data_IF_361373418459
#
_entry.id   IF_361373418459
#
_cell.length_a   1.000
_cell.length_b   1.000
_cell.length_c   1.000
_cell.angle_alpha   90.00
_cell.angle_beta   90.00
_cell.angle_gamma   90.00
#
_symmetry.space_group_name_H-M   'P 1'
#
loop_
_entity.id
_entity.type
_entity.pdbx_description
1 polymer ?
#
# COMPACT_ATOMS: atom_id res chain seq x y z
N UNK A 1 37.32 39.98 1.45
CA UNK A 1 38.04 38.06 1.40
C UNK A 1 37.05 37.29 2.11
N UNK A 2 35.63 37.31 1.20
CA UNK A 2 34.68 36.51 2.21
C UNK A 2 34.41 35.43 0.83
N UNK A 3 34.73 35.61 -0.39
CA UNK A 3 34.31 34.63 -1.48
C UNK A 3 34.79 33.71 -2.17
N UNK A 4 36.03 32.89 -1.13
CA UNK A 4 37.00 32.16 -1.87
C UNK A 4 36.62 31.03 -0.88
N UNK A 5 36.70 31.18 0.08
CA UNK A 5 36.19 29.76 0.91
C UNK A 5 35.02 28.99 1.19
N UNK A 6 34.08 29.67 -0.04
CA UNK A 6 32.56 28.52 -0.20
C UNK A 6 33.13 27.72 -1.26
N UNK A 7 33.75 28.25 -1.97
CA UNK A 7 33.91 27.53 -3.47
C UNK A 7 35.30 26.37 -3.01
N UNK A 8 35.71 26.30 -2.27
CA UNK A 8 36.47 24.80 -1.78
C UNK A 8 35.66 23.96 -1.08
N UNK A 9 35.08 24.46 -0.61
CA UNK A 9 34.16 23.48 0.03
C UNK A 9 32.99 22.78 -0.46
N UNK A 10 32.52 23.42 -1.33
CA UNK A 10 31.90 22.90 -2.69
C UNK A 10 33.09 21.54 -3.73
N UNK A 11 33.75 21.84 -3.90
CA UNK A 11 34.74 20.84 -4.36
C UNK A 11 35.49 19.60 -3.62
N UNK A 12 35.29 19.72 -2.25
CA UNK A 12 35.73 18.88 -1.60
C UNK A 12 34.35 17.72 -1.11
N UNK A 13 33.06 18.36 -1.18
CA UNK A 13 32.16 17.58 -1.28
C UNK A 13 31.46 16.48 -2.75
N UNK A 14 32.25 17.23 -3.92
CA UNK A 14 31.93 16.57 -5.29
C UNK A 14 33.39 15.47 -5.35
N UNK A 15 34.47 15.48 -4.67
CA UNK A 15 35.53 14.74 -4.53
C UNK A 15 35.27 13.07 -3.73
N UNK A 16 34.17 13.55 -2.61
CA UNK A 16 33.91 12.29 -1.96
C UNK A 16 33.05 11.54 -2.34
N UNK A 17 32.38 11.98 -3.43
CA UNK A 17 31.41 11.31 -3.99
C UNK A 17 31.65 10.21 -5.02
N UNK A 18 33.06 10.67 -5.66
CA UNK A 18 33.37 9.72 -6.58
C UNK A 18 34.27 9.41 -6.49
N UNK A 19 34.43 9.19 -5.67
CA UNK A 19 35.44 7.81 -4.50
C UNK A 19 34.55 6.12 -4.03
N UNK A 20 33.31 6.15 -3.83
CA UNK A 20 32.47 5.12 -3.90
C UNK A 20 32.31 4.12 -5.04
N UNK A 21 32.55 4.69 -6.14
CA UNK A 21 32.08 3.87 -7.32
C UNK A 21 33.10 2.92 -7.99
N UNK A 22 34.23 2.52 -7.25
CA UNK A 22 35.19 1.38 -8.03
C UNK A 22 36.28 0.76 -6.95
N UNK A 23 35.13 -0.16 -6.48
CA UNK A 23 35.79 -1.68 -5.98
C UNK A 23 34.94 -2.59 -6.08
N UNK A 24 34.52 -3.55 -6.64
CA UNK A 24 34.18 -4.75 -6.82
C UNK A 24 34.57 -5.42 -7.72
N UNK A 25 35.75 -6.15 -7.74
CA UNK A 25 36.54 -7.27 -8.78
C UNK A 25 35.77 -8.64 -8.19
N UNK A 26 35.77 -9.72 -9.39
CA UNK A 26 35.40 -10.77 -9.49
C UNK A 26 36.41 -11.60 -8.51
N UNK A 27 36.03 -12.74 -8.10
CA UNK A 27 36.45 -13.87 -7.50
C UNK A 27 35.79 -15.06 -7.65
N UNK A 28 35.72 -16.10 -8.52
CA UNK A 28 34.98 -17.12 -8.37
C UNK A 28 35.81 -18.32 -7.94
N UNK A 29 35.39 -19.20 -6.74
CA UNK A 29 36.18 -20.50 -6.85
C UNK A 29 34.99 -21.66 -7.20
N UNK A 30 34.80 -22.43 -7.88
CA UNK A 30 34.71 -23.90 -7.69
C UNK A 30 35.21 -24.96 -6.81
N UNK A 31 33.82 -25.94 -6.30
CA UNK A 31 34.13 -26.92 -6.14
C UNK A 31 32.57 -27.68 -4.86
N UNK A 32 32.11 -28.50 -5.33
CA UNK A 32 31.55 -29.27 -5.64
C UNK A 32 31.80 -30.71 -4.28
N UNK A 33 30.82 -31.16 -4.13
CA UNK A 33 30.82 -32.70 -3.92
C UNK A 33 29.47 -33.32 -3.35
N UNK A 34 28.92 -34.15 -4.04
CA UNK A 34 27.94 -35.02 -3.86
C UNK A 34 27.80 -36.08 -2.99
N UNK A 35 26.77 -36.35 -2.47
CA UNK A 35 27.03 -37.73 -1.51
C UNK A 35 25.49 -38.51 -1.14
N UNK A 36 24.91 -39.63 -2.18
CA UNK A 36 24.14 -40.06 -1.92
C UNK A 36 23.17 -40.83 -0.53
N UNK A 37 22.20 -41.26 -0.60
CA UNK A 37 21.07 -42.26 0.17
C UNK A 37 21.98 -43.26 1.08
N UNK A 38 21.02 -43.68 1.88
CA UNK A 38 19.60 -44.33 1.38
C UNK A 38 18.04 -44.70 2.33
N UNK A 39 17.24 -44.70 1.54
CA UNK A 39 16.17 -45.33 2.57
C UNK A 39 16.33 -46.67 3.34
N UNK A 40 15.19 -47.24 3.99
CA UNK A 40 14.92 -48.10 4.54
C UNK A 40 13.46 -48.08 5.39
N UNK A 41 12.28 -48.73 4.90
CA UNK A 41 11.57 -48.97 4.87
C UNK A 41 11.30 -50.02 6.21
N UNK A 42 9.96 -50.11 7.08
CA UNK A 42 9.57 -51.39 7.53
C UNK A 42 8.05 -51.17 8.10
N UNK A 43 7.50 -51.53 7.23
CA UNK A 43 6.03 -52.08 7.59
C UNK A 43 5.64 -53.02 9.21
N UNK A 44 4.91 -53.10 9.87
CA UNK A 44 4.12 -53.50 10.54
C UNK A 44 2.83 -53.69 10.80
N UNK A 45 2.02 -55.17 10.43
CA UNK A 45 0.58 -54.70 10.71
C UNK A 45 -0.05 -55.04 11.98
N UNK A 46 -1.28 -54.62 11.80
CA UNK A 46 -1.89 -55.55 13.88
C UNK A 46 -2.77 -55.00 13.89
N UNK A 47 -4.45 -56.09 13.51
CA UNK A 47 -6.10 -55.50 13.16
C UNK A 47 -6.06 -55.69 14.82
N UNK A 48 -7.96 -55.58 15.06
CA UNK A 48 -8.41 -54.09 15.37
C UNK A 48 -9.55 -54.95 16.93
N UNK A 49 -9.57 -54.04 17.11
CA UNK A 49 -10.76 -54.02 18.11
C UNK A 49 -11.70 -53.25 18.96
N UNK A 50 -12.95 -53.11 18.72
CA UNK A 50 -14.50 -52.48 19.53
C UNK A 50 -14.43 -51.43 19.15
N UNK A 51 -15.82 -51.19 18.20
CA UNK A 51 -16.87 -49.75 18.23
C UNK A 51 -16.75 -49.10 19.43
N UNK A 52 -16.61 -47.96 19.68
CA UNK A 52 -17.61 -47.21 21.18
C UNK A 52 -18.28 -45.78 20.15
N UNK A 53 -19.58 -45.86 19.73
CA UNK A 53 -20.42 -44.84 19.41
C UNK A 53 -19.97 -43.97 19.70
N UNK A 54 -19.37 -42.40 19.63
CA UNK A 54 -19.08 -40.92 20.40
C UNK A 54 -19.95 -40.65 19.56
N UNK A 55 -20.85 -39.63 19.65
CA UNK A 55 -21.84 -38.82 19.82
C UNK A 55 -21.03 -37.72 18.95
N UNK A 56 -20.96 -37.22 17.47
CA UNK A 56 -20.15 -36.31 16.62
C UNK A 56 -21.20 -34.97 17.56
N UNK A 57 -20.60 -34.42 18.51
CA UNK A 57 -20.70 -32.73 18.72
C UNK A 57 -20.31 -32.21 16.95
N UNK A 58 -21.17 -31.61 16.22
CA UNK A 58 -20.91 -30.90 14.91
C UNK A 58 -20.02 -30.08 15.10
N UNK A 59 -18.71 -30.36 14.43
CA UNK A 59 -17.48 -29.40 14.18
C UNK A 59 -18.37 -27.87 13.62
N UNK A 60 -17.44 -27.09 13.70
CA UNK A 60 -18.38 -25.84 13.57
C UNK A 60 -17.88 -25.74 11.54
N UNK A 61 -19.02 -25.75 10.69
CA UNK A 61 -19.06 -25.37 9.48
C UNK A 61 -17.77 -24.36 8.87
N UNK A 62 -16.80 -24.72 8.61
CA UNK A 62 -15.78 -23.68 8.11
C UNK A 62 -16.05 -23.62 7.09
N UNK A 63 -16.46 -22.11 6.94
CA UNK A 63 -17.06 -21.04 6.17
C UNK A 63 -15.87 -21.25 5.21
N UNK A 64 -15.60 -21.88 3.91
CA UNK A 64 -15.03 -21.65 2.59
C UNK A 64 -14.67 -20.48 2.24
N UNK A 65 -13.91 -19.54 2.69
CA UNK A 65 -13.58 -18.50 2.17
C UNK A 65 -13.70 -18.42 0.95
N UNK A 66 -14.23 -17.26 0.30
CA UNK A 66 -14.20 -17.05 -1.22
C UNK A 66 -13.13 -16.68 -1.66
N UNK A 67 -12.51 -16.82 -2.93
CA UNK A 67 -11.74 -16.59 -3.89
C UNK A 67 -11.45 -15.29 -3.88
N UNK A 68 -10.69 -14.39 -4.08
CA UNK A 68 -10.56 -13.19 -4.62
C UNK A 68 -10.77 -13.15 -6.04
N UNK A 69 -11.94 -11.91 -6.31
CA UNK A 69 -11.81 -11.85 -8.67
C UNK A 69 -11.90 -10.76 -8.57
N UNK A 70 -11.26 -10.30 -9.55
CA UNK A 70 -11.09 -8.96 -10.37
C UNK A 70 -12.40 -8.97 -11.09
N UNK A 71 -12.38 -7.81 -10.94
CA UNK A 71 -13.22 -7.12 -11.54
C UNK A 71 -13.21 -5.76 -12.61
N UNK A 72 -14.09 -5.03 -13.37
CA UNK A 72 -13.89 -3.70 -14.01
C UNK A 72 -15.42 -2.95 -13.74
N UNK A 73 -15.37 -1.71 -13.44
CA UNK A 73 -16.96 -1.05 -13.66
C UNK A 73 -16.09 0.29 -14.62
N UNK A 74 -17.15 0.95 -15.05
CA UNK A 74 -16.95 2.03 -16.17
C UNK A 74 -17.61 3.11 -15.36
N UNK A 75 -17.04 3.73 -15.25
CA UNK A 75 -17.30 5.63 -14.25
C UNK A 75 -17.02 6.51 -15.53
N UNK A 76 -17.31 7.62 -15.13
CA UNK A 76 -16.93 9.03 -15.73
C UNK A 76 -15.19 9.23 -16.19
N UNK A 77 -14.53 8.88 -15.17
CA UNK A 77 -13.02 9.15 -15.21
C UNK A 77 -12.28 7.62 -15.60
N UNK A 78 -12.86 6.78 -15.76
CA UNK A 78 -12.28 5.59 -16.88
C UNK A 78 -13.02 4.27 -16.60
N UNK A 79 -12.51 3.00 -16.90
CA UNK A 79 -12.50 1.79 -16.92
C UNK A 79 -11.66 1.28 -15.23
N UNK A 80 -12.63 1.00 -14.37
CA UNK A 80 -11.91 1.24 -13.19
C UNK A 80 -11.49 -0.62 -12.58
N UNK A 81 -10.59 -0.77 -12.44
CA UNK A 81 -10.05 -2.18 -12.13
C UNK A 81 -10.38 -2.02 -10.46
N UNK A 82 -10.31 -3.41 -9.72
CA UNK A 82 -11.16 -3.69 -8.43
C UNK A 82 -10.74 -5.28 -8.15
N UNK A 83 -10.33 -5.67 -7.34
CA UNK A 83 -10.33 -6.97 -6.72
C UNK A 83 -11.35 -6.96 -5.76
N UNK A 84 -12.25 -8.23 -5.67
CA UNK A 84 -13.45 -8.11 -4.43
C UNK A 84 -13.45 -9.40 -3.91
N UNK A 85 -13.86 -9.17 -2.24
CA UNK A 85 -13.68 -10.66 -1.62
C UNK A 85 -14.90 -10.24 -0.60
N UNK A 86 -15.59 -11.77 -0.23
CA UNK A 86 -16.54 -11.73 0.87
C UNK A 86 -17.60 -10.76 1.12
N UNK A 87 -18.62 -10.61 1.29
CA UNK A 87 -19.86 -9.98 1.65
C UNK A 87 -19.85 -8.86 2.83
N UNK A 88 -21.15 -8.29 2.57
CA UNK A 88 -21.62 -7.71 3.92
C UNK A 88 -21.08 -6.11 3.56
N UNK A 89 -21.49 -5.10 4.41
CA UNK A 89 -20.70 -4.04 4.70
C UNK A 89 -19.59 -3.65 4.19
N UNK A 90 -19.01 -2.70 2.76
CA UNK A 90 -17.98 -3.18 2.01
C UNK A 90 -16.86 -2.14 2.75
N UNK A 91 -15.49 -2.55 2.95
CA UNK A 91 -14.76 -1.91 3.27
C UNK A 91 -14.07 -1.46 1.97
N UNK A 92 -13.26 -0.48 1.44
CA UNK A 92 -12.73 0.16 0.65
C UNK A 92 -11.07 0.34 0.77
N UNK A 93 -10.33 -0.14 -0.05
CA UNK A 93 -9.24 0.02 0.35
C UNK A 93 -8.33 0.49 -0.43
N UNK A 94 -7.85 1.41 -0.55
CA UNK A 94 -6.33 2.10 -1.62
C UNK A 94 -5.39 2.42 -1.01
N UNK A 95 -4.78 1.85 -2.21
CA UNK A 95 -2.85 1.81 -2.34
C UNK A 95 -2.49 3.13 -2.66
N UNK A 96 -1.21 2.93 -2.26
CA UNK A 96 -0.35 4.40 -2.76
C UNK A 96 0.29 3.97 -4.57
N UNK A 97 1.59 5.22 -3.97
CA UNK A 97 2.18 5.29 -5.67
C UNK A 97 2.96 4.16 -5.76
N UNK A 98 3.10 3.87 -7.31
CA UNK A 98 4.03 2.59 -7.28
C UNK A 98 3.34 0.84 -7.24
N UNK A 99 2.02 1.40 -6.48
CA UNK A 99 1.47 -0.08 -6.04
C UNK A 99 0.30 -0.12 -6.76
N UNK A 100 -0.47 -1.08 -6.57
CA UNK A 100 -1.73 -1.03 -6.98
C UNK A 100 -2.86 -2.05 -6.02
N UNK A 101 -4.08 -2.27 -6.10
CA UNK A 101 -4.75 -3.32 -5.41
C UNK A 101 -4.11 -4.51 -4.66
N UNK A 102 -3.16 -5.17 -5.04
CA UNK A 102 -2.30 -6.32 -4.58
C UNK A 102 -1.73 -6.25 -3.53
N UNK A 103 -1.55 -4.82 -2.41
CA UNK A 103 -0.83 -4.30 -1.70
C UNK A 103 -2.01 -5.08 -0.67
N UNK A 104 -3.08 -4.87 -0.86
CA UNK A 104 -4.50 -5.88 0.37
C UNK A 104 -4.85 -6.77 -0.09
N UNK A 105 -4.32 -7.66 -0.37
CA UNK A 105 -4.24 -9.74 -0.58
C UNK A 105 -4.65 -10.38 0.54
N UNK A 106 -3.71 -9.70 1.47
CA UNK A 106 -3.81 -10.24 2.95
C UNK A 106 -5.49 -9.62 3.02
N UNK A 107 -5.82 -8.64 3.79
CA UNK A 107 -7.12 -7.98 4.12
C UNK A 107 -7.78 -8.13 3.63
N UNK A 108 -8.10 -8.30 2.14
CA UNK A 108 -9.06 -9.60 1.42
C UNK A 108 -8.83 -10.80 2.09
N UNK A 109 -8.33 -11.55 1.68
CA UNK A 109 -8.60 -12.68 2.60
C UNK A 109 -8.86 -13.26 3.70
N UNK A 110 -8.35 -12.31 5.03
CA UNK A 110 -8.62 -12.20 6.15
C UNK A 110 -10.09 -11.56 6.55
N UNK A 111 -10.11 -10.38 6.01
CA UNK A 111 -11.39 -9.93 6.69
C UNK A 111 -12.75 -10.28 5.66
N UNK A 112 -12.81 -10.90 4.89
CA UNK A 112 -13.90 -11.49 3.66
C UNK A 112 -14.88 -12.28 4.45
N UNK A 113 -14.54 -12.70 5.88
CA UNK A 113 -15.89 -13.11 6.83
C UNK A 113 -16.45 -12.18 7.93
N UNK A 114 -16.16 -10.61 7.16
CA UNK A 114 -17.09 -9.91 8.07
C UNK A 114 -17.26 -8.42 7.35
N UNK A 115 -16.46 -8.30 5.75
CA UNK A 115 -16.99 -7.79 5.23
C UNK A 115 -16.79 -7.90 3.46
N UNK A 116 -17.50 -7.02 2.70
CA UNK A 116 -16.95 -7.06 1.50
C UNK A 116 -16.15 -6.08 1.40
N UNK A 117 -14.31 -6.77 0.93
CA UNK A 117 -13.67 -5.99 0.80
C UNK A 117 -13.48 -6.11 -0.67
N UNK A 118 -13.24 -4.81 -0.68
CA UNK A 118 -12.58 -4.33 -2.07
C UNK A 118 -11.17 -3.22 -2.18
N UNK A 119 -10.64 -3.81 -3.41
CA UNK A 119 -9.26 -2.95 -3.77
C UNK A 119 -8.96 -2.68 -4.48
N UNK A 120 -9.47 -1.05 -4.66
CA UNK A 120 -9.42 -1.07 -5.84
C UNK A 120 -8.30 -0.02 -6.86
N UNK A 121 -7.59 -0.28 -7.79
CA UNK A 121 -6.79 0.17 -8.52
C UNK A 121 -6.84 1.39 -8.91
N UNK A 122 -6.22 2.63 -8.21
CA UNK A 122 -6.01 4.53 -8.63
C UNK A 122 -6.52 4.25 -10.21
N UNK A 123 -6.23 5.77 -10.35
CA UNK A 123 -6.32 6.26 -11.87
C UNK A 123 -4.29 6.15 -12.25
N UNK A 124 -4.06 6.16 -12.98
CA UNK A 124 -3.05 5.45 -13.78
C UNK A 124 -1.94 3.95 -12.90
N UNK A 125 -2.85 3.74 -12.06
CA UNK A 125 -1.95 2.40 -11.50
C UNK A 125 -2.43 0.97 -12.13
N UNK A 126 -2.20 -0.10 -11.83
CA UNK A 126 -2.64 -1.08 -11.68
C UNK A 126 -3.65 -1.95 -12.84
N UNK A 127 -4.39 -2.10 -13.10
CA UNK A 127 -5.31 -2.61 -14.44
C UNK A 127 -6.50 -1.51 -14.81
N UNK A 128 -6.68 -0.34 -14.35
CA UNK A 128 -7.19 0.96 -14.50
C UNK A 128 -7.30 1.23 -15.50
N UNK A 129 -8.12 1.64 -16.72
CA UNK A 129 -7.63 1.94 -17.73
C UNK A 129 -8.08 3.65 -17.64
N UNK A 130 -8.13 4.60 -18.22
CA UNK A 130 -8.18 5.72 -18.42
C UNK A 130 -7.92 6.70 -19.91
N UNK A 131 -8.92 8.00 -20.18
CA UNK A 131 -7.99 8.11 -21.25
C UNK A 131 -6.94 8.71 -22.01
N UNK A 132 -6.35 9.59 -22.68
CA UNK A 132 -4.65 10.27 -22.55
C UNK A 132 -4.93 11.66 -21.67
N UNK A 133 -5.69 11.74 -21.69
CA UNK A 133 -6.08 13.52 -21.31
C UNK A 133 -6.63 13.29 -20.00
N UNK A 134 -7.20 12.51 -19.49
CA UNK A 134 -7.66 12.07 -17.60
C UNK A 134 -7.06 12.85 -16.71
N UNK A 135 -7.48 13.82 -16.59
CA UNK A 135 -6.54 14.30 -14.45
C UNK A 135 -6.84 13.07 -13.86
N UNK A 136 -5.18 12.54 -13.25
CA UNK A 136 -4.75 11.90 -12.44
C UNK A 136 -4.70 12.11 -11.52
N UNK A 137 -4.92 13.76 -11.39
CA UNK A 137 -4.50 14.10 -9.75
C UNK A 137 -4.59 13.41 -8.73
N UNK A 138 -4.34 13.53 -7.27
CA UNK A 138 -4.64 13.19 -6.42
C UNK A 138 -6.32 13.34 -5.88
N UNK A 139 -7.04 14.91 -6.33
CA UNK A 139 -7.94 14.89 -6.15
C UNK A 139 -8.96 14.39 -7.35
N UNK A 140 -8.83 14.12 -8.89
CA UNK A 140 -9.24 13.37 -9.59
C UNK A 140 -9.15 11.85 -8.68
N UNK A 141 -8.27 11.27 -8.17
CA UNK A 141 -9.01 10.13 -7.68
C UNK A 141 -9.45 9.86 -6.66
N UNK A 142 -9.65 10.94 -5.56
CA UNK A 142 -10.73 11.38 -4.79
C UNK A 142 -12.25 11.05 -5.55
N UNK A 143 -12.76 11.75 -6.53
CA UNK A 143 -13.60 11.80 -7.42
C UNK A 143 -13.79 10.85 -8.07
N UNK A 144 -12.93 9.96 -8.41
CA UNK A 144 -13.27 8.33 -8.83
C UNK A 144 -13.77 7.53 -8.10
N UNK A 145 -12.98 7.48 -6.67
CA UNK A 145 -13.61 7.09 -5.67
C UNK A 145 -15.07 7.26 -6.01
N UNK A 146 -15.89 8.22 -5.44
CA UNK A 146 -17.19 8.61 -5.31
C UNK A 146 -17.74 7.98 -6.65
N UNK A 147 -17.43 8.18 -8.06
CA UNK A 147 -18.09 7.50 -9.41
C UNK A 147 -17.94 6.36 -9.24
N UNK A 148 -16.72 5.43 -8.40
CA UNK A 148 -16.71 4.18 -8.19
C UNK A 148 -17.93 3.66 -7.29
N UNK A 149 -18.31 4.15 -5.78
CA UNK A 149 -19.13 3.77 -5.45
C UNK A 149 -20.80 3.87 -6.07
N UNK A 150 -20.93 5.12 -6.31
CA UNK A 150 -22.21 5.14 -7.30
C UNK A 150 -22.18 4.16 -8.56
N UNK A 151 -21.31 3.88 -8.97
CA UNK A 151 -21.02 2.65 -10.46
C UNK A 151 -21.60 1.27 -9.74
N UNK A 152 -20.56 0.79 -8.44
CA UNK A 152 -21.54 0.01 -8.11
C UNK A 152 -22.57 -0.06 -6.56
N UNK A 153 -23.23 0.90 -6.82
CA UNK A 153 -24.68 1.31 -6.04
C UNK A 153 -24.39 0.71 -4.62
N UNK A 154 -23.00 1.51 -4.00
CA UNK A 154 -22.50 1.84 -2.58
C UNK A 154 -22.71 2.93 -2.00
N UNK A 155 -23.51 2.75 -0.91
CA UNK A 155 -23.92 4.23 -0.26
C UNK A 155 -22.93 4.50 1.06
N UNK A 156 -22.44 4.03 1.51
CA UNK A 156 -21.32 4.23 2.42
C UNK A 156 -20.09 2.92 2.59
N UNK A 157 -18.93 3.06 2.65
CA UNK A 157 -17.51 2.64 2.93
C UNK A 157 -16.68 2.61 4.19
N UNK A 158 -16.24 1.56 4.96
CA UNK A 158 -15.44 1.66 5.81
C UNK A 158 -14.11 1.72 4.87
N UNK A 159 -13.77 2.87 4.71
CA UNK A 159 -12.30 3.33 3.84
C UNK A 159 -10.74 3.25 4.42
N UNK A 160 -10.37 2.48 4.35
CA UNK A 160 -8.96 2.31 4.07
C UNK A 160 -8.27 2.59 3.59
N UNK A 161 -7.12 3.43 4.06
CA UNK A 161 -5.81 4.45 2.94
C UNK A 161 -4.31 3.78 3.28
N UNK A 162 -3.84 4.30 2.72
CA UNK A 162 -1.80 3.30 2.58
C UNK A 162 -1.08 4.54 1.96
N UNK A 163 -0.44 5.23 2.09
CA UNK A 163 0.76 6.03 1.52
C UNK A 163 0.07 7.22 0.74
N UNK A 164 -0.09 7.34 -0.39
CA UNK A 164 -0.88 8.51 -1.44
C UNK A 164 -2.01 8.36 -1.06
N UNK A 165 -2.82 6.80 -1.35
CA UNK A 165 -4.21 6.31 -0.70
C UNK A 165 -5.11 7.28 0.63
N UNK A 166 -3.78 6.87 1.12
CA UNK A 166 -4.25 7.67 2.51
C UNK A 166 -4.16 9.07 2.34
N UNK A 167 -3.75 9.66 1.67
CA UNK A 167 -3.83 11.32 1.52
C UNK A 167 -5.26 11.61 0.41
N UNK A 168 -5.53 10.47 -0.58
CA UNK A 168 -6.60 10.31 -1.10
C UNK A 168 -7.85 9.87 -0.61
N UNK A 169 -7.52 9.33 0.75
CA UNK A 169 -8.96 8.76 1.50
C UNK A 169 -9.21 10.32 2.17
N UNK A 170 -7.85 10.90 2.59
CA UNK A 170 -8.62 11.92 3.60
C UNK A 170 -9.03 12.76 2.21
N UNK A 171 -8.56 13.15 1.34
CA UNK A 171 -9.88 14.11 0.33
C UNK A 171 -10.94 13.45 0.10
N UNK A 172 -11.29 12.52 0.11
CA UNK A 172 -12.41 11.88 -0.24
C UNK A 172 -13.15 12.17 1.04
N UNK A 173 -12.86 11.73 1.98
CA UNK A 173 -13.56 11.73 3.43
C UNK A 173 -13.51 13.21 3.77
N UNK A 174 -13.28 14.14 3.51
CA UNK A 174 -13.70 15.53 3.74
C UNK A 174 -14.70 16.30 1.87
N UNK A 175 -14.69 15.58 1.65
CA UNK A 175 -15.57 16.08 0.38
C UNK A 175 -16.53 15.22 0.13
N UNK A 176 -16.91 13.95 0.95
CA UNK A 176 -18.17 13.38 0.85
C UNK A 176 -18.36 12.49 1.96
N UNK A 177 -18.12 13.37 3.45
CA UNK A 177 -18.09 12.69 4.46
C UNK A 177 -19.44 11.50 4.56
N UNK A 178 -20.51 11.71 4.43
CA UNK A 178 -21.59 10.74 4.24
C UNK A 178 -21.49 9.58 3.36
N UNK A 179 -20.39 9.21 2.72
CA UNK A 179 -19.99 8.15 2.22
C UNK A 179 -19.31 7.64 2.85
N UNK A 180 -18.24 8.00 3.86
CA UNK A 180 -17.67 7.22 5.07
C UNK A 180 -18.37 6.78 6.13
N UNK A 181 -18.26 5.51 6.73
CA UNK A 181 -19.13 4.50 7.72
C UNK A 181 -17.83 4.81 8.76
N UNK A 182 -16.58 4.72 8.41
CA UNK A 182 -15.34 4.77 8.96
C UNK A 182 -14.21 4.83 8.46
N UNK A 183 -13.05 5.49 8.80
CA UNK A 183 -11.72 6.05 8.13
C UNK A 183 -10.80 5.33 9.00
N UNK A 184 -9.98 4.42 8.27
CA UNK A 184 -8.90 4.32 8.47
C UNK A 184 -7.35 4.86 7.73
N UNK A 185 -6.61 5.36 8.41
CA UNK A 185 -5.21 5.99 7.94
C UNK A 185 -3.88 5.58 8.51
N UNK A 186 -3.32 4.89 7.32
CA UNK A 186 -1.80 4.45 7.74
C UNK A 186 -0.81 5.35 6.87
N UNK A 187 0.22 5.11 7.75
CA UNK A 187 1.61 6.03 6.92
C UNK A 187 1.28 6.87 5.81
N UNK A 188 0.80 7.97 6.08
CA UNK A 188 0.73 8.70 4.85
C UNK A 188 0.75 10.26 4.38
N UNK A 189 0.23 10.36 3.04
CA UNK A 189 0.29 12.06 2.62
C UNK A 189 -0.37 12.93 3.73
N UNK A 190 -0.23 13.49 5.12
CA UNK A 190 -0.80 14.63 5.55
C UNK A 190 -0.78 15.99 5.55
N UNK A 191 -1.55 17.08 5.86
CA UNK A 191 -1.26 18.29 5.73
C UNK A 191 -0.08 19.28 4.81
N UNK A 192 0.85 19.72 5.27
CA UNK A 192 1.93 20.26 4.41
C UNK A 192 2.87 18.85 3.75
N UNK A 193 3.01 17.83 4.60
CA UNK A 193 4.03 16.41 4.00
C UNK A 193 3.36 16.47 2.34
N UNK A 194 3.07 16.58 1.60
CA UNK A 194 3.32 16.01 0.34
C UNK A 194 3.75 17.01 -0.54
N UNK A 195 4.90 16.68 -1.72
CA UNK A 195 5.80 15.19 -1.20
C UNK A 195 6.32 15.59 -0.10
N UNK A 196 6.55 13.52 0.65
CA UNK A 196 7.52 13.81 1.29
C UNK A 196 8.34 14.04 1.33
N UNK A 197 9.50 14.50 1.92
CA UNK A 197 10.75 14.84 1.29
C UNK A 197 11.78 13.52 1.16
N UNK A 198 11.66 12.91 1.66
CA UNK A 198 12.87 11.35 1.31
C UNK A 198 12.36 10.85 -0.09
N UNK A 199 10.85 11.40 -0.66
CA UNK A 199 10.29 11.14 -1.93
C UNK A 199 10.79 12.02 -3.14
N UNK A 200 11.43 12.97 -2.82
CA UNK A 200 11.90 14.55 -3.68
C UNK A 200 12.77 13.66 -4.79
N UNK A 201 13.82 12.62 -4.28
CA UNK A 201 14.68 12.45 -5.41
C UNK A 201 14.14 11.71 -6.30
N UNK A 202 13.42 10.50 -6.06
CA UNK A 202 12.52 9.80 -6.84
C UNK A 202 11.59 10.72 -7.86
N UNK A 203 11.03 11.57 -7.39
CA UNK A 203 10.34 12.65 -8.23
C UNK A 203 11.24 13.71 -9.31
N UNK A 204 12.54 14.06 -8.72
CA UNK A 204 13.40 14.82 -9.71
C UNK A 204 13.83 13.61 -10.89
N UNK A 205 13.60 12.39 -10.34
CA UNK A 205 14.31 11.41 -11.29
C UNK A 205 13.19 11.29 -12.83
N UNK A 206 12.26 10.78 -12.29
CA UNK A 206 11.15 10.88 -12.90
C UNK A 206 10.64 12.08 -13.83
N UNK A 207 10.78 13.59 -13.25
CA UNK A 207 10.93 14.30 -14.16
C UNK A 207 12.04 14.39 -14.89
N UNK A 208 13.14 13.73 -14.70
CA UNK A 208 14.30 14.14 -15.74
C UNK A 208 14.27 12.79 -16.28
N UNK A 209 13.00 12.25 -16.85
CA UNK A 209 13.02 11.59 -17.73
C UNK A 209 13.59 10.33 -17.72
N UNK A 210 14.02 9.71 -16.36
CA UNK A 210 14.44 8.35 -15.67
C UNK A 210 13.75 7.40 -15.18
N UNK A 211 12.32 7.62 -15.16
CA UNK A 211 11.26 6.57 -14.77
C UNK A 211 11.43 5.22 -15.60
N UNK A 212 11.05 5.14 -16.84
CA UNK A 212 11.47 3.78 -17.51
C UNK A 212 12.47 3.21 -17.40
N UNK A 213 13.56 3.55 -17.10
CA UNK A 213 14.65 2.70 -16.71
C UNK A 213 14.82 2.67 -15.54
N UNK A 214 14.26 3.23 -14.82
CA UNK A 214 14.45 2.84 -12.83
C UNK A 214 13.15 1.19 -12.92
N UNK A 215 12.35 1.69 -13.46
CA UNK A 215 11.44 0.43 -13.49
C UNK A 215 11.86 -0.57 -14.02
N UNK A 216 12.17 -0.12 -15.23
CA UNK A 216 12.65 -1.50 -16.25
C UNK A 216 14.14 -2.11 -15.44
N UNK A 217 15.02 -1.20 -14.24
CA UNK A 217 16.14 -2.38 -14.11
C UNK A 217 15.24 -2.75 -12.43
N UNK A 218 14.49 -2.31 -12.10
CA UNK A 218 14.48 -2.95 -10.72
C UNK A 218 13.40 -4.48 -11.51
N UNK A 219 12.49 -4.55 -12.38
CA UNK A 219 11.83 -5.35 -12.98
C UNK A 219 13.07 -6.51 -13.23
N UNK A 220 14.01 -6.00 -13.81
CA UNK A 220 14.93 -7.14 -14.22
C UNK A 220 15.94 -7.37 -13.14
N UNK A 221 16.22 -6.39 -12.19
CA UNK A 221 16.50 -6.93 -10.86
C UNK A 221 15.86 -6.65 -9.67
N UNK A 222 15.23 -7.56 -9.08
CA UNK A 222 14.39 -7.17 -7.72
C UNK A 222 15.05 -6.94 -6.32
N UNK A 223 16.46 -7.07 -6.58
CA UNK A 223 17.29 -6.60 -5.66
C UNK A 223 17.58 -4.81 -5.88
N UNK A 224 17.70 -4.46 -6.70
CA UNK A 224 17.71 -3.29 -7.09
C UNK A 224 16.03 -2.61 -6.11
N UNK A 225 14.95 -2.97 -6.67
CA UNK A 225 13.72 -2.78 -6.05
C UNK A 225 14.09 -2.77 -4.55
N UNK A 226 14.39 -4.09 -3.77
CA UNK A 226 14.70 -4.12 -2.52
C UNK A 226 15.97 -3.24 -1.68
N UNK A 227 16.68 -2.17 -2.57
CA UNK A 227 17.83 -1.87 -1.92
C UNK A 227 17.80 -0.70 -1.65
N UNK A 228 18.66 -0.47 -0.62
CA UNK A 228 18.38 1.01 0.38
C UNK A 228 18.11 2.54 -0.77
N UNK A 229 18.54 2.75 -1.87
CA UNK A 229 18.23 3.39 -2.87
C UNK A 229 17.08 3.11 -4.09
N UNK A 230 16.15 2.73 -3.58
CA UNK A 230 15.14 2.53 -3.87
C UNK A 230 13.80 2.16 -3.17
N UNK A 231 13.17 1.22 -3.27
CA UNK A 231 11.92 0.78 -2.16
C UNK A 231 11.89 0.33 -0.76
N UNK A 232 13.53 -0.46 -0.68
CA UNK A 232 13.70 -0.90 0.72
C UNK A 232 13.38 -0.21 1.89
N UNK A 233 14.17 0.85 1.93
CA UNK A 233 13.62 1.61 2.89
C UNK A 233 11.82 1.69 3.75
N UNK A 234 10.98 1.55 2.28
CA UNK A 234 9.72 1.79 2.69
C UNK A 234 9.36 0.55 3.68
N UNK A 235 9.91 -1.10 3.78
CA UNK A 235 9.96 -2.14 4.09
C UNK A 235 10.66 -2.24 5.27
N UNK A 236 10.16 -3.21 6.49
CA UNK A 236 11.05 -3.52 7.26
C UNK A 236 11.79 -5.06 7.12
N UNK A 237 11.39 -5.46 6.16
CA UNK A 237 12.08 -6.48 5.48
C UNK A 237 11.93 -6.81 4.01
N UNK A 238 12.46 -6.05 3.57
CA UNK A 238 12.68 -5.94 1.85
C UNK A 238 13.09 -7.34 1.14
N UNK A 239 13.92 -8.06 1.77
CA UNK A 239 14.15 -9.60 1.50
C UNK A 239 13.04 -10.57 1.74
N UNK A 240 12.09 -10.38 2.28
CA UNK A 240 10.66 -10.93 2.38
C UNK A 240 9.59 -10.43 1.55
N UNK A 241 9.87 -9.35 0.66
CA UNK A 241 8.75 -9.05 -0.67
C UNK A 241 8.92 -10.05 -1.15
N UNK A 242 7.71 -10.62 -2.09
CA UNK A 242 8.39 -11.68 -3.35
C UNK A 242 8.36 -11.19 -4.84
N UNK A 243 9.17 -11.84 -5.48
CA UNK A 243 9.43 -10.84 -6.79
C UNK A 243 8.37 -11.27 -7.79
N UNK A 244 7.35 -11.91 -7.50
CA UNK A 244 5.95 -11.77 -8.22
C UNK A 244 4.88 -10.49 -7.59
N UNK A 245 5.17 -9.97 -5.90
CA UNK A 245 4.45 -8.82 -5.65
C UNK A 245 5.37 -7.65 -6.20
N UNK A 246 6.49 -7.61 -6.68
CA UNK A 246 7.40 -6.37 -7.04
C UNK A 246 6.44 -6.39 -9.11
N UNK A 247 6.76 -7.67 -9.61
CA UNK A 247 6.52 -7.71 -10.61
C UNK A 247 4.61 -6.96 -10.88
N UNK A 248 4.06 -7.77 -9.78
CA UNK A 248 2.45 -7.43 -10.35
C UNK A 248 2.17 -5.74 -9.85
N UNK A 249 3.10 -5.57 -8.80
CA UNK A 249 3.29 -3.56 -8.73
C UNK A 249 3.73 -2.78 -10.39
N UNK A 250 5.01 -3.31 -10.51
CA UNK A 250 5.55 -2.14 -11.46
C UNK A 250 5.45 -2.88 -13.25
N UNK A 251 5.03 -4.12 -13.30
CA UNK A 251 4.57 -4.44 -14.80
C UNK A 251 3.52 -3.61 -15.41
N UNK A 252 2.35 -2.95 -14.42
CA UNK A 252 1.48 -2.35 -15.79
C UNK A 252 2.07 -1.10 -16.05
N UNK A 253 2.64 -0.49 -15.40
CA UNK A 253 3.54 0.90 -15.93
C UNK A 253 4.32 0.58 -17.54
N UNK A 254 5.25 -0.52 -17.11
CA UNK A 254 5.52 -0.59 -18.38
C UNK A 254 5.14 -1.37 -19.90
N UNK A 255 3.37 -1.38 -19.32
CA UNK A 255 2.57 -2.20 -20.65
C UNK A 255 2.71 -1.34 -22.03
N UNK A 256 2.91 -0.13 -21.50
CA UNK A 256 2.92 0.90 -22.55
C UNK A 256 3.35 2.05 -22.92
N UNK A 257 3.73 2.83 -23.61
CA UNK A 257 4.10 4.19 -23.47
C UNK A 257 3.02 5.00 -22.62
N UNK A 258 1.76 5.37 -23.08
CA UNK A 258 0.30 5.64 -22.54
C UNK A 258 0.38 5.67 -20.69
N UNK A 259 0.71 4.26 -20.47
CA UNK A 259 0.78 3.92 -18.78
C UNK A 259 1.96 5.05 -18.39
N UNK A 260 3.07 4.92 -18.66
CA UNK A 260 4.29 5.34 -18.41
C UNK A 260 3.67 7.04 -18.36
N UNK A 261 3.52 7.21 -19.33
CA UNK A 261 3.18 8.98 -19.16
C UNK A 261 1.73 9.30 -18.22
N UNK A 262 1.37 8.58 -18.09
CA UNK A 262 0.16 8.65 -16.68
C UNK A 262 0.72 8.57 -15.92
N UNK A 263 1.68 7.46 -15.09
CA UNK A 263 2.29 7.87 -14.05
C UNK A 263 3.25 8.68 -14.10
N UNK A 264 4.09 9.10 -14.78
CA UNK A 264 4.85 10.74 -15.05
C UNK A 264 3.64 11.56 -14.62
N UNK A 265 2.43 11.57 -15.33
CA UNK A 265 1.36 13.14 -14.77
C UNK A 265 1.12 12.75 -13.44
N UNK A 266 0.77 11.57 -12.80
CA UNK A 266 0.44 11.30 -11.59
C UNK A 266 1.45 11.98 -10.04
N UNK A 267 2.68 11.45 -10.53
CA UNK A 267 3.61 11.77 -10.02
C UNK A 267 4.00 13.51 -9.81
N UNK A 268 3.66 13.89 -11.10
CA UNK A 268 4.17 15.51 -11.44
C UNK A 268 2.38 16.47 -10.44
N UNK A 269 1.29 15.20 -10.53
CA UNK A 269 0.58 16.21 -9.58
C UNK A 269 0.36 16.20 -8.18
N UNK A 270 1.85 16.26 -7.29
CA UNK A 270 2.34 15.68 -6.19
C UNK A 270 2.08 17.13 -6.10
N UNK A 271 1.82 17.63 -4.88
CA UNK A 271 1.62 18.60 -4.40
C UNK A 271 0.86 19.30 -3.37
N UNK A 272 1.43 19.53 -2.04
CA UNK A 272 0.56 19.80 -0.62
C UNK A 272 -0.68 20.47 -0.61
N UNK A 273 -1.13 21.71 -1.68
CA UNK A 273 -1.92 22.15 -2.04
C UNK A 273 -3.45 21.63 -1.74
N UNK A 274 -3.30 20.43 -2.26
CA UNK A 274 -4.69 19.10 -1.81
C UNK A 274 -4.92 18.83 -0.34
N UNK A 275 -3.71 18.61 -0.03
CA UNK A 275 -3.92 18.31 1.49
C UNK A 275 -4.53 19.40 2.63
N UNK A 276 -4.12 20.67 2.26
CA UNK A 276 -3.70 21.57 2.79
C UNK A 276 -5.56 22.64 2.47
N UNK A 277 -6.02 22.39 1.35
CA UNK A 277 -7.44 22.61 1.01
C UNK A 277 -8.10 21.95 1.59
N UNK A 278 -8.36 21.40 1.89
CA UNK A 278 -9.72 19.93 2.94
C UNK A 278 -9.34 20.14 4.69
N UNK A 279 -8.35 20.95 4.64
CA UNK A 279 -8.10 20.89 6.17
C UNK A 279 -9.05 21.66 6.87
N UNK A 280 -9.85 22.18 6.65
CA UNK A 280 -10.66 23.21 7.99
C UNK A 280 -12.49 22.05 7.62
N UNK A 281 -12.13 20.93 6.43
CA UNK A 281 -13.21 20.07 6.53
C UNK A 281 -12.79 18.66 6.93
N UNK A 282 -11.58 18.39 7.13
CA UNK A 282 -10.97 17.39 8.28
C UNK A 282 -11.00 17.57 9.53
N UNK A 283 -11.15 18.97 9.75
CA UNK A 283 -11.08 19.98 11.30
C UNK A 283 -13.25 19.21 11.49
N UNK A 284 -13.69 19.32 10.96
CA UNK A 284 -15.20 18.72 11.12
C UNK A 284 -15.89 17.35 10.91
N UNK A 285 -14.83 16.36 10.56
CA UNK A 285 -15.03 15.23 10.11
C UNK A 285 -15.28 14.48 11.09
N UNK A 286 -16.71 13.93 11.37
CA UNK A 286 -17.10 13.10 12.67
C UNK A 286 -17.04 11.50 12.57
N UNK A 287 -16.37 10.67 11.57
CA UNK A 287 -16.98 9.77 10.74
C UNK A 287 -15.74 8.94 11.66
N UNK A 288 -16.33 7.71 12.44
CA UNK A 288 -14.79 6.87 13.09
C UNK A 288 -13.71 6.96 12.74
N UNK A 289 -12.61 7.07 13.25
CA UNK A 289 -11.48 7.03 12.42
C UNK A 289 -10.09 6.34 13.42
N UNK A 290 -9.56 5.61 12.53
CA UNK A 290 -8.80 4.92 13.55
C UNK A 290 -7.19 5.55 12.56
N UNK A 291 -6.10 5.72 13.33
CA UNK A 291 -4.87 5.78 12.49
C UNK A 291 -3.87 4.65 13.21
N UNK A 292 -3.20 3.91 12.31
CA UNK A 292 -2.12 3.20 13.09
C UNK A 292 -0.94 3.57 12.14
N UNK A 293 0.32 3.72 12.65
CA UNK A 293 1.83 4.58 11.94
C UNK A 293 2.82 3.09 12.46
N UNK A 294 3.97 3.21 11.49
CA UNK A 294 5.03 2.68 11.70
C UNK A 294 5.39 3.53 12.40
N UNK A 295 6.34 3.16 13.62
CA UNK A 295 7.63 4.62 14.22
C UNK A 295 8.57 4.54 13.42
N UNK A 296 9.50 3.64 12.49
CA UNK A 296 10.29 4.00 11.72
C UNK A 296 10.29 3.79 10.23
N UNK A 297 9.13 4.48 10.18
CA UNK A 297 8.65 5.19 8.59
C UNK A 297 9.23 6.15 8.27
N UNK A 298 10.34 6.51 7.38
CA UNK A 298 11.25 7.30 6.46
C UNK A 298 10.26 8.29 5.88
N UNK A 299 9.33 8.38 5.41
CA UNK A 299 8.55 8.84 4.57
C UNK A 299 7.43 9.74 5.31
N UNK A 300 7.03 9.06 6.39
CA UNK A 300 5.91 9.66 7.27
C UNK A 300 6.15 9.79 8.68
N UNK A 301 6.95 10.65 8.91
CA UNK A 301 7.17 10.64 10.28
C UNK A 301 6.16 10.54 11.62
N UNK A 302 5.99 10.08 12.34
CA UNK A 302 4.79 9.59 13.38
C UNK A 302 4.28 11.10 13.98
N UNK A 303 4.82 11.88 13.99
CA UNK A 303 3.89 13.31 14.27
C UNK A 303 2.85 13.60 13.47
N UNK A 304 3.01 12.34 12.31
CA UNK A 304 1.75 13.25 11.22
C UNK A 304 1.02 12.48 11.64
N UNK A 305 0.63 11.05 12.42
CA UNK A 305 -0.26 10.36 13.52
C UNK A 305 -0.52 11.38 14.53
N UNK A 306 0.01 11.97 14.91
CA UNK A 306 -0.38 13.16 16.08
C UNK A 306 -0.96 13.77 15.51
N UNK A 307 -0.90 14.89 14.54
CA UNK A 307 -1.74 15.57 14.14
C UNK A 307 -2.77 15.34 13.00
N UNK A 308 -3.02 14.31 12.76
CA UNK A 308 -4.48 13.84 11.95
C UNK A 308 -5.30 13.37 13.20
N UNK A 309 -4.81 12.72 14.33
CA UNK A 309 -5.20 12.73 15.43
C UNK A 309 -5.93 14.03 16.27
N UNK A 310 -5.11 14.88 16.35
CA UNK A 310 -5.85 15.98 16.80
C UNK A 310 -6.26 16.83 16.08
N UNK A 311 -6.58 16.79 14.98
CA UNK A 311 -7.36 17.39 13.98
C UNK A 311 -8.70 16.81 13.18
N UNK A 312 -8.85 15.77 13.50
CA UNK A 312 -9.67 15.26 13.10
C UNK A 312 -10.66 14.89 14.37
N UNK A 313 -11.88 15.06 14.57
CA UNK A 313 -12.64 15.12 15.75
C UNK A 313 -13.31 13.86 15.94
N UNK A 314 -13.33 12.96 14.78
CA UNK A 314 -13.46 11.44 14.64
C UNK A 314 -12.26 10.59 14.96
N UNK A 315 -11.30 10.89 15.37
CA UNK A 315 -10.07 10.26 15.16
C UNK A 315 -10.12 9.84 17.05
N UNK A 316 -10.67 8.71 17.59
CA UNK A 316 -11.02 8.20 18.95
C UNK A 316 -9.71 7.36 19.01
N UNK A 317 -8.85 6.39 17.67
CA UNK A 317 -7.78 5.76 18.16
C UNK A 317 -6.57 5.55 17.60
N UNK A 318 -5.44 5.76 18.15
CA UNK A 318 -4.30 6.19 17.76
C UNK A 318 -3.57 4.75 18.21
N UNK A 319 -2.59 3.96 16.60
CA UNK A 319 -2.12 2.54 17.42
C UNK A 319 -0.28 3.52 16.42
N UNK A 320 0.32 2.73 17.09
CA UNK A 320 1.70 2.96 16.96
C UNK A 320 2.80 2.11 16.91
N UNK A 321 3.07 1.11 15.42
CA UNK A 321 3.27 -0.22 15.45
C UNK A 321 5.04 -0.01 15.36
N UNK A 322 5.23 -0.12 16.55
CA UNK A 322 6.50 -0.08 17.16
C UNK A 322 7.69 -0.98 16.12
N UNK A 323 8.96 0.03 15.08
CA UNK A 323 9.63 -0.36 14.20
C UNK A 323 9.43 -0.54 12.91
N UNK A 324 7.91 -0.68 12.75
CA UNK A 324 7.12 -0.81 11.29
C UNK A 324 6.93 0.43 10.49
N UNK A 325 7.50 0.21 9.23
CA UNK A 325 7.50 1.13 8.11
C UNK A 325 6.46 1.12 7.30
N UNK A 326 6.21 1.83 6.18
CA UNK A 326 4.80 2.08 5.37
C UNK A 326 3.93 1.56 5.05
N UNK A 327 4.33 0.06 4.53
CA UNK A 327 4.39 -1.49 3.89
C UNK A 327 3.85 -2.28 5.14
N UNK A 328 3.68 -2.01 6.27
CA UNK A 328 3.57 -2.75 7.32
C UNK A 328 1.86 -3.51 6.91
N UNK A 329 1.27 -3.02 6.50
CA UNK A 329 -0.10 -3.62 5.61
C UNK A 329 -0.11 -4.83 5.46
N UNK A 330 1.36 -5.04 4.83
CA UNK A 330 1.25 -6.08 3.95
C UNK A 330 2.28 -6.90 4.63
N UNK A 331 3.59 -6.15 5.26
CA UNK A 331 4.18 -7.23 6.52
C UNK A 331 3.79 -8.10 7.74
N UNK A 332 3.01 -6.84 8.25
CA UNK A 332 2.06 -7.06 9.26
C UNK A 332 0.67 -7.17 9.63
N UNK A 333 -0.11 -7.74 8.66
CA UNK A 333 -0.84 -7.98 8.44
C UNK A 333 -1.79 -8.35 9.50
N UNK A 334 -1.48 -9.35 10.09
CA UNK A 334 -2.32 -9.46 11.21
C UNK A 334 -2.37 -8.78 12.22
N UNK A 335 -1.61 -8.09 12.67
CA UNK A 335 -1.33 -7.05 13.70
C UNK A 335 -2.43 -5.97 13.28
N UNK A 336 -2.15 -5.39 11.54
CA UNK A 336 -3.30 -4.39 11.17
C UNK A 336 -4.83 -4.60 11.18
N UNK A 337 -4.60 -5.73 10.84
CA UNK A 337 -6.51 -6.94 10.42
C UNK A 337 -7.02 -7.22 11.63
N UNK A 338 -6.32 -7.13 12.87
CA UNK A 338 -7.15 -6.98 14.05
C UNK A 338 -7.18 -5.65 14.97
N UNK A 339 -6.39 -4.68 14.42
CA UNK A 339 -6.90 -3.10 14.71
C UNK A 339 -8.51 -2.92 13.88
N UNK A 340 -8.46 -2.81 12.27
CA UNK A 340 -9.38 -2.97 11.70
C UNK A 340 -10.43 -3.46 12.15
N UNK A 341 -10.34 -5.06 12.61
CA UNK A 341 -11.80 -5.68 13.52
C UNK A 341 -12.13 -4.83 14.50
N UNK A 342 -11.32 -4.53 15.51
CA UNK A 342 -11.85 -4.04 16.96
C UNK A 342 -12.58 -2.68 16.05
N UNK A 343 -11.79 -2.11 15.47
CA UNK A 343 -12.25 -0.41 14.64
C UNK A 343 -13.43 -0.53 14.55
N UNK A 344 -14.20 -1.70 13.64
CA UNK A 344 -15.09 -2.15 13.10
C UNK A 344 -16.48 -2.45 13.98
N UNK A 345 -15.57 -3.03 14.93
CA UNK A 345 -17.05 -3.34 15.99
C UNK A 345 -17.38 -1.86 16.47
N UNK A 346 -16.28 -1.50 17.36
CA UNK A 346 -16.71 -0.25 18.04
C UNK A 346 -17.30 1.09 16.72
N UNK A 347 -16.81 1.34 15.89
CA UNK A 347 -17.78 1.84 14.69
C UNK A 347 -19.26 1.46 15.27
N UNK A 348 -19.77 0.19 14.99
CA UNK A 348 -21.03 -0.29 14.77
C UNK A 348 -21.95 -0.09 15.77
N UNK A 349 -21.57 -0.37 16.92
CA UNK A 349 -21.88 0.37 18.42
C UNK A 349 -22.00 1.62 18.80
N UNK A 350 -21.51 2.40 17.87
CA UNK A 350 -21.64 3.97 18.20
C UNK A 350 -22.75 4.56 17.15
N UNK A 351 -23.32 3.54 16.38
CA UNK A 351 -24.59 3.88 15.64
C UNK A 351 -25.64 3.17 15.82
N UNK A 352 -25.67 2.86 17.37
CA UNK A 352 -27.04 2.19 17.71
C UNK A 352 -26.93 3.30 19.13
#
# INVERSE_FOLDING_TARGET
>A
MAGTKNLLNAHNQIRQLTRVAAAVSFTTIFAGSFLQMPALAREHAGSPHAASAKISEGSPMETKKSTPVQHTVRTVSGIISYTEQGSGPVALFVHGVLLNGHLWRHQLADLSDIRRCIAVDLLAHGDTEIAPDQDVSVTANAKMLKEFLDALHIDQVDLVGNDSGGGISQIFAALYPERVRSLTLTDCDTHDNWPPEAFKPFLAMAAGGGLRGTLESMLANKGVYRSPQALGPAYEHPDQLSDESIETYLRPFLRSQQRLRDLERFLAAFDNKHTLAIEDRLKTLQAPTLIVWGTDDVYFDVKWAHWLGDNIPGARRRVELQGARIFFTEERWQEFDKELRSHWQLAKQAAH
#
